data_IF_751825987779
#
_entry.id   IF_751825987779
#
_cell.length_a   1.000
_cell.length_b   1.000
_cell.length_c   1.000
_cell.angle_alpha   90.00
_cell.angle_beta   90.00
_cell.angle_gamma   90.00
#
_symmetry.space_group_name_H-M   'P 1'
#
loop_
_entity.id
_entity.type
_entity.pdbx_description
1 polymer ?
#
# COMPACT_ATOMS: atom_id res chain seq x y z
N UNK A 1 32.78 -9.74 14.74
CA UNK A 1 33.25 -8.67 15.75
C UNK A 1 33.02 -6.96 15.22
N UNK A 2 32.72 -5.97 15.46
CA UNK A 2 31.50 -5.91 16.01
C UNK A 2 31.35 -4.09 16.21
N UNK A 3 29.95 -3.49 15.53
CA UNK A 3 29.33 -2.64 15.25
C UNK A 3 30.49 -1.33 15.53
N UNK A 4 30.49 -0.98 13.90
CA UNK A 4 30.68 0.35 13.87
C UNK A 4 29.04 1.46 14.05
N UNK A 5 29.12 2.00 14.75
CA UNK A 5 29.12 3.51 14.99
C UNK A 5 27.53 3.32 15.57
N UNK A 6 27.76 3.61 17.13
CA UNK A 6 26.86 4.73 17.76
C UNK A 6 26.26 5.63 16.91
N UNK A 7 26.54 6.64 16.32
CA UNK A 7 25.93 7.53 15.51
C UNK A 7 24.78 7.45 14.82
N UNK A 8 24.87 5.86 13.90
CA UNK A 8 23.84 5.35 13.09
C UNK A 8 22.17 5.07 13.81
N UNK A 9 22.53 4.95 15.60
CA UNK A 9 21.79 4.59 16.03
C UNK A 9 20.90 5.88 16.70
N UNK A 10 21.82 6.72 16.72
CA UNK A 10 20.85 8.61 16.75
C UNK A 10 20.01 8.99 16.09
N UNK A 11 20.50 8.52 14.62
CA UNK A 11 19.61 9.06 13.43
C UNK A 11 18.14 8.74 13.40
N UNK A 12 17.56 7.70 14.74
CA UNK A 12 16.52 6.66 14.83
C UNK A 12 15.73 7.91 16.02
N UNK A 13 16.29 8.58 16.93
CA UNK A 13 16.19 9.24 17.61
C UNK A 13 15.54 10.44 17.46
N UNK A 14 16.28 11.44 16.31
CA UNK A 14 15.87 12.95 15.98
C UNK A 14 14.96 12.53 15.57
N UNK A 15 14.77 12.22 14.59
CA UNK A 15 13.37 11.58 13.80
C UNK A 15 11.67 11.71 14.64
N UNK A 16 12.54 11.31 15.78
CA UNK A 16 10.90 10.85 16.85
C UNK A 16 10.53 12.13 17.72
N UNK A 17 11.32 13.15 17.16
CA UNK A 17 11.27 14.45 18.44
C UNK A 17 10.48 16.16 17.64
N UNK A 18 10.58 15.87 16.43
CA UNK A 18 9.89 16.90 15.52
C UNK A 18 9.18 16.09 14.27
N UNK A 19 8.22 15.70 14.55
CA UNK A 19 7.00 15.61 13.61
C UNK A 19 5.76 15.94 14.70
N UNK A 20 5.02 17.36 14.84
CA UNK A 20 3.96 17.45 15.35
C UNK A 20 3.37 16.19 14.92
N UNK A 21 2.22 15.44 15.42
CA UNK A 21 1.14 14.65 15.18
C UNK A 21 0.49 14.96 13.84
N UNK A 22 0.82 14.83 12.58
CA UNK A 22 0.30 14.91 11.09
C UNK A 22 -1.45 15.09 11.57
N UNK A 23 -1.56 16.21 11.87
CA UNK A 23 -2.78 17.02 12.14
C UNK A 23 -3.67 15.85 11.33
N UNK A 24 -4.63 14.70 11.40
CA UNK A 24 -4.91 13.76 10.94
C UNK A 24 -6.25 14.46 9.98
N UNK A 25 -6.27 15.50 8.55
CA UNK A 25 -7.17 16.09 7.90
C UNK A 25 -8.32 15.20 8.69
N UNK A 26 -9.24 16.16 9.55
CA UNK A 26 -10.82 15.37 9.70
C UNK A 26 -11.26 14.74 8.30
N UNK A 27 -11.09 13.64 8.27
CA UNK A 27 -11.62 12.60 7.01
C UNK A 27 -12.53 13.55 6.28
N UNK A 28 -12.07 13.97 5.20
CA UNK A 28 -13.14 14.60 4.16
C UNK A 28 -14.58 14.54 4.47
N UNK A 29 -15.53 14.59 5.03
CA UNK A 29 -16.94 14.18 5.02
C UNK A 29 -17.83 13.82 3.82
N UNK A 30 -16.70 14.05 2.86
CA UNK A 30 -17.40 13.97 1.86
C UNK A 30 -16.25 12.76 0.84
N UNK A 31 -15.73 12.12 1.59
CA UNK A 31 -14.98 11.10 1.02
C UNK A 31 -15.71 10.56 -0.24
N UNK A 32 -15.65 10.46 -1.59
CA UNK A 32 -16.03 9.74 -2.40
C UNK A 32 -16.10 8.39 -2.44
N UNK A 33 -17.83 7.70 -2.46
CA UNK A 33 -18.30 6.45 -2.54
C UNK A 33 -17.56 5.79 -3.15
N UNK A 34 -17.04 5.86 -4.63
CA UNK A 34 -15.82 5.49 -5.32
C UNK A 34 -14.86 4.79 -4.79
N UNK A 35 -14.04 5.90 -4.11
CA UNK A 35 -12.65 6.02 -3.46
C UNK A 35 -13.07 5.07 -2.22
N UNK A 36 -14.01 5.01 -1.77
CA UNK A 36 -14.28 4.24 -0.23
C UNK A 36 -14.31 2.39 -0.93
N UNK A 37 -15.29 2.78 -2.07
CA UNK A 37 -14.93 1.15 -1.24
C UNK A 37 -13.83 0.64 -2.75
N UNK A 38 -12.65 1.36 -3.63
CA UNK A 38 -11.29 0.91 -4.21
C UNK A 38 -10.41 0.36 -2.70
N UNK A 39 -10.44 1.75 -1.92
CA UNK A 39 -10.21 1.16 -0.40
C UNK A 39 -10.76 0.12 0.40
N UNK A 40 -11.65 -0.46 0.09
CA UNK A 40 -12.10 -1.61 1.01
C UNK A 40 -11.92 -2.55 0.09
N UNK A 41 -11.70 -3.01 -0.95
CA UNK A 41 -11.28 -4.08 -2.12
C UNK A 41 -9.38 -4.05 -1.61
N UNK A 42 -9.30 -3.20 -2.03
CA UNK A 42 -7.75 -2.87 -1.28
C UNK A 42 -7.45 -3.93 -0.29
N UNK A 43 -7.97 -3.05 0.90
CA UNK A 43 -7.93 -3.82 2.41
C UNK A 43 -8.56 -5.15 2.45
N UNK A 44 -9.38 -6.12 1.37
CA UNK A 44 -10.01 -7.40 1.80
C UNK A 44 -8.79 -8.15 0.80
N UNK A 45 -7.85 -7.14 0.00
CA UNK A 45 -6.96 -8.67 -0.44
C UNK A 45 -5.94 -9.13 0.42
N UNK A 46 -5.32 -10.15 0.54
CA UNK A 46 -4.25 -11.11 1.12
C UNK A 46 -3.06 -10.03 1.76
N UNK A 47 -2.72 -9.79 2.31
CA UNK A 47 -1.55 -9.17 3.62
C UNK A 47 -0.38 -9.07 2.14
N UNK A 48 -0.01 -10.01 1.41
CA UNK A 48 1.35 -9.90 0.17
C UNK A 48 0.94 -9.54 -0.63
N UNK A 49 -0.31 -9.60 -1.22
CA UNK A 49 -0.49 -9.05 -2.66
C UNK A 49 -1.02 -7.44 -2.01
N UNK A 50 -1.74 -6.97 -1.35
CA UNK A 50 -1.42 -5.72 -0.95
C UNK A 50 -0.19 -4.94 -0.43
N UNK A 51 0.55 -5.85 -0.01
CA UNK A 51 1.96 -4.70 -0.12
C UNK A 51 2.71 -5.03 -1.19
N UNK A 52 2.32 -5.56 -1.84
CA UNK A 52 3.11 -5.47 -3.70
C UNK A 52 2.55 -4.10 -3.96
N UNK A 53 1.33 -4.20 -4.40
CA UNK A 53 0.63 -2.92 -4.74
C UNK A 53 0.54 -1.56 -4.28
N UNK A 54 0.94 -1.95 -2.86
CA UNK A 54 1.26 -0.70 -2.32
C UNK A 54 2.59 0.37 -2.50
N UNK A 55 3.26 -1.33 -2.17
CA UNK A 55 5.30 -0.76 -2.92
C UNK A 55 5.31 0.11 -4.37
N UNK A 56 4.29 -0.68 -4.93
CA UNK A 56 4.68 -0.61 -6.42
C UNK A 56 3.92 1.07 -6.85
N UNK A 57 3.02 0.96 -6.17
CA UNK A 57 1.87 2.61 -6.37
C UNK A 57 2.23 3.61 -5.30
N UNK A 58 2.75 3.57 -4.59
CA UNK A 58 3.11 4.65 -3.53
C UNK A 58 4.55 4.61 -3.48
N UNK A 59 5.35 3.61 -3.49
CA UNK A 59 6.54 3.77 -2.87
C UNK A 59 7.47 3.53 -4.32
N UNK A 60 6.48 3.44 -5.82
CA UNK A 60 6.64 4.04 -7.09
C UNK A 60 8.37 2.91 -7.40
N UNK A 61 8.09 2.03 -6.51
CA UNK A 61 9.02 0.44 -6.82
C UNK A 61 8.79 -0.38 -7.81
N UNK A 62 9.87 -1.05 -8.79
CA UNK A 62 9.89 -1.33 -10.01
C UNK A 62 9.85 -2.61 -9.31
N UNK A 63 9.55 -3.44 -10.10
CA UNK A 63 9.20 -4.97 -10.23
C UNK A 63 10.33 -6.00 -9.34
N UNK A 64 11.63 -5.58 -9.85
CA UNK A 64 12.86 -6.11 -9.61
C UNK A 64 13.15 -5.82 -8.05
N UNK A 65 12.95 -4.58 -7.62
CA UNK A 65 13.23 -4.36 -6.16
C UNK A 65 12.28 -4.27 -5.45
N UNK A 66 10.91 -4.76 -5.61
CA UNK A 66 9.84 -5.55 -4.96
C UNK A 66 10.20 -6.98 -4.66
N UNK A 67 10.50 -7.51 -5.84
CA UNK A 67 10.68 -9.15 -6.09
C UNK A 67 11.76 -9.44 -4.85
N UNK A 68 12.92 -8.46 -5.02
CA UNK A 68 14.51 -8.81 -4.35
C UNK A 68 13.85 -8.57 -2.44
N UNK A 69 13.34 -7.45 -2.23
CA UNK A 69 12.70 -7.12 -0.95
C UNK A 69 11.81 -8.00 -0.54
N UNK A 70 11.35 -8.89 -0.96
CA UNK A 70 10.30 -9.75 -0.84
C UNK A 70 10.80 -11.35 -0.65
N UNK A 71 12.00 -11.43 -1.34
CA UNK A 71 12.78 -12.99 -1.45
C UNK A 71 11.68 -13.63 -2.63
N UNK A 72 10.78 -13.39 -3.90
CA UNK A 72 9.80 -13.59 -4.66
C UNK A 72 10.84 -13.19 -5.90
N UNK A 73 9.81 -13.78 -7.01
CA UNK A 73 10.42 -13.78 -8.36
C UNK A 73 9.22 -12.37 -8.98
N UNK A 74 9.87 -11.56 -9.95
CA UNK A 74 9.20 -10.80 -10.40
C UNK A 74 7.85 -10.86 -11.26
N UNK A 75 7.89 -12.73 -11.67
CA UNK A 75 6.51 -13.03 -12.05
C UNK A 75 5.69 -13.32 -10.97
N UNK A 76 6.37 -13.29 -10.07
CA UNK A 76 5.16 -13.71 -8.50
C UNK A 76 4.57 -12.34 -8.23
N UNK A 77 5.02 -10.79 -8.15
CA UNK A 77 4.95 -9.58 -8.26
C UNK A 77 4.05 -9.00 -9.08
N UNK A 78 4.24 -9.60 -10.39
CA UNK A 78 3.46 -9.25 -11.68
C UNK A 78 1.99 -10.13 -11.50
N UNK A 79 1.73 -11.18 -11.21
CA UNK A 79 0.98 -11.94 -10.85
C UNK A 79 0.12 -11.31 -9.35
N UNK A 80 0.57 -10.64 -8.44
CA UNK A 80 0.01 -10.29 -7.52
C UNK A 80 -0.41 -8.80 -8.19
N UNK A 81 0.35 -8.05 -8.71
CA UNK A 81 -0.29 -7.21 -9.32
C UNK A 81 -1.82 -6.63 -10.45
N UNK A 82 -1.39 -8.41 -10.97
CA UNK A 82 -3.00 -8.87 -11.65
C UNK A 82 -4.08 -8.91 -10.70
N UNK A 83 -3.76 -9.72 -10.05
CA UNK A 83 -4.84 -10.04 -8.63
C UNK A 83 -5.24 -8.78 -8.36
N UNK A 84 -4.50 -7.98 -7.52
CA UNK A 84 -4.92 -6.43 -7.11
C UNK A 84 -5.93 -5.77 -8.18
N UNK A 85 -5.05 -5.62 -9.43
CA UNK A 85 -6.26 -4.71 -10.31
C UNK A 85 -7.92 -5.34 -10.51
N UNK A 86 -7.60 -6.81 -11.08
CA UNK A 86 -8.67 -7.46 -10.70
C UNK A 86 -9.82 -7.42 -9.75
N UNK A 87 -9.36 -7.28 -8.26
CA UNK A 87 -10.16 -6.98 -7.31
C UNK A 87 -10.69 -5.70 -7.61
N UNK A 88 -9.94 -4.49 -7.67
CA UNK A 88 -10.49 -3.21 -8.02
C UNK A 88 -11.63 -3.27 -8.80
N UNK A 89 -11.29 -3.73 -10.31
CA UNK A 89 -12.27 -3.72 -11.17
C UNK A 89 -13.77 -4.44 -10.68
N UNK A 90 -13.24 -5.69 -10.11
CA UNK A 90 -14.83 -5.59 -9.37
C UNK A 90 -15.95 -5.33 -8.65
N UNK A 91 -14.95 -5.06 -8.03
CA UNK A 91 -15.37 -4.03 -6.53
C UNK A 91 -16.12 -2.55 -7.22
N UNK A 92 -15.62 -2.38 -8.76
CA UNK A 92 -16.24 -0.78 -9.36
C UNK A 92 -17.46 -1.54 -9.85
N UNK A 93 -17.50 -2.83 -10.40
CA UNK A 93 -18.53 -3.43 -11.32
C UNK A 93 -19.68 -3.74 -10.59
N UNK A 94 -19.61 -4.58 -8.96
CA UNK A 94 -20.42 -5.02 -8.44
C UNK A 94 -21.42 -3.50 -7.76
N UNK A 95 -20.78 -2.58 -7.89
CA UNK A 95 -21.68 -1.22 -7.83
C UNK A 95 -22.10 -0.64 -8.96
N UNK A 96 -21.87 -0.69 -10.13
CA UNK A 96 -22.67 -0.63 -11.59
C UNK A 96 -23.82 -1.21 -11.35
N UNK A 97 -24.08 -2.42 -11.01
CA UNK A 97 -24.91 -3.81 -10.84
C UNK A 97 -25.93 -3.15 -10.08
N UNK A 98 -25.41 -2.53 -8.68
CA UNK A 98 -26.59 -2.06 -7.40
C UNK A 98 -27.17 -0.89 -7.87
N UNK A 99 -26.69 -0.26 -8.75
CA UNK A 99 -27.55 1.33 -9.09
C UNK A 99 -27.84 1.20 -9.88
N UNK A 100 -27.84 -0.01 -11.04
CA UNK A 100 -28.73 -0.24 -12.06
C UNK A 100 -30.13 -0.98 -11.62
N UNK A 101 -30.72 -1.16 -10.57
CA UNK A 101 -32.12 -1.57 -10.09
C UNK A 101 -32.95 -1.22 -9.56
#
# INVERSE_FOLDING_TARGET
>A
MADENIAARFARTIRSLLVPPPVVPSFDENVDPEIRRVEWAIARLPKRTREVFLMHRFDDLRYDRIAHRLGITEKAVEREIVRTLRAIRKAREDHAREHSK
#
